data_IF_288055392956
#
_entry.id   IF_288055392956
#
_cell.length_a   1.000
_cell.length_b   1.000
_cell.length_c   1.000
_cell.angle_alpha   90.00
_cell.angle_beta   90.00
_cell.angle_gamma   90.00
#
_symmetry.space_group_name_H-M   'P 1'
#
loop_
_entity.id
_entity.type
_entity.pdbx_description
1 polymer ?
#
# COMPACT_ATOMS: atom_id res chain seq x y z
N UNK A 1 20.05 7.64 33.02
CA UNK A 1 18.66 7.39 32.90
C UNK A 1 18.13 5.95 33.19
N UNK A 2 17.57 5.32 34.48
CA UNK A 2 17.22 4.21 35.03
C UNK A 2 16.14 3.66 34.14
N UNK A 3 16.13 2.55 33.22
CA UNK A 3 14.92 2.09 32.92
C UNK A 3 13.88 1.44 34.19
N UNK A 4 12.63 1.75 33.79
CA UNK A 4 11.24 1.04 34.90
C UNK A 4 11.67 -0.17 34.31
N UNK A 5 11.60 -0.98 36.25
CA UNK A 5 11.48 -2.22 35.47
C UNK A 5 10.51 -2.96 34.60
N UNK A 6 9.39 -2.74 35.15
CA UNK A 6 8.55 -3.41 33.92
C UNK A 6 9.07 -3.04 32.60
N UNK A 7 10.21 -2.17 32.32
CA UNK A 7 10.43 -2.30 30.97
C UNK A 7 11.79 -3.50 30.54
N UNK A 8 12.11 -3.83 31.93
CA UNK A 8 13.50 -4.43 32.24
C UNK A 8 12.77 -6.18 31.97
N UNK A 9 11.55 -6.49 32.72
CA UNK A 9 11.17 -7.78 32.25
C UNK A 9 10.80 -8.04 31.12
N UNK A 10 10.14 -6.97 30.42
CA UNK A 10 9.64 -7.23 28.90
C UNK A 10 10.59 -7.16 27.59
N UNK A 11 11.88 -6.93 27.99
CA UNK A 11 13.07 -7.09 27.47
C UNK A 11 13.63 -8.79 27.85
N UNK A 12 13.75 -9.29 29.06
CA UNK A 12 13.78 -10.74 29.65
C UNK A 12 12.38 -11.81 29.04
N UNK A 13 11.47 -11.29 28.48
CA UNK A 13 10.50 -11.62 27.80
C UNK A 13 10.33 -12.01 27.01
N UNK A 14 11.11 -10.87 25.95
CA UNK A 14 11.36 -10.94 24.67
C UNK A 14 12.62 -11.91 24.50
N UNK A 15 13.33 -12.11 25.28
CA UNK A 15 15.26 -12.31 24.74
C UNK A 15 14.94 -14.18 25.05
N UNK A 16 14.06 -14.70 25.71
CA UNK A 16 13.60 -15.79 26.11
C UNK A 16 12.31 -15.98 24.98
N UNK A 17 11.64 -15.51 24.18
CA UNK A 17 11.15 -16.34 22.91
C UNK A 17 12.21 -16.47 22.09
N UNK A 18 11.44 -17.76 20.84
CA UNK A 18 11.97 -18.30 19.61
C UNK A 18 12.27 -16.43 18.79
N UNK A 19 13.16 -16.94 18.14
CA UNK A 19 13.73 -16.08 16.84
C UNK A 19 12.56 -15.70 15.87
N UNK A 20 11.77 -16.33 15.81
CA UNK A 20 10.40 -16.21 14.61
C UNK A 20 9.38 -15.35 15.89
N UNK A 21 9.29 -15.43 17.02
CA UNK A 21 8.20 -15.00 17.75
C UNK A 21 8.93 -13.44 17.91
N UNK A 22 10.13 -13.55 18.46
CA UNK A 22 10.77 -12.52 18.56
C UNK A 22 10.75 -11.50 17.23
N UNK A 23 10.76 -11.91 16.23
CA UNK A 23 10.75 -10.86 15.14
C UNK A 23 9.27 -10.42 15.12
N UNK A 24 8.08 -11.31 15.07
CA UNK A 24 7.38 -10.59 15.34
C UNK A 24 6.68 -9.11 16.26
N UNK A 25 7.62 -9.43 17.10
CA UNK A 25 7.69 -8.59 18.84
C UNK A 25 8.34 -7.05 18.25
N UNK A 26 9.46 -7.25 17.65
CA UNK A 26 10.11 -5.95 16.70
C UNK A 26 9.22 -5.48 15.55
N UNK A 27 8.30 -6.12 15.06
CA UNK A 27 7.25 -5.99 13.93
C UNK A 27 6.06 -5.50 14.15
N UNK A 28 5.70 -5.58 15.43
CA UNK A 28 4.10 -5.34 15.43
C UNK A 28 4.44 -5.08 17.21
N UNK A 29 5.04 -5.58 17.85
CA UNK A 29 5.32 -4.86 19.33
C UNK A 29 4.90 -5.86 20.49
N UNK A 30 5.32 -5.67 21.45
CA UNK A 30 5.31 -7.02 22.31
C UNK A 30 3.65 -7.20 22.99
N UNK A 31 2.77 -6.05 23.14
CA UNK A 31 1.44 -6.40 23.69
C UNK A 31 0.89 -7.35 22.44
N UNK A 32 0.98 -6.91 21.32
CA UNK A 32 -0.12 -7.55 19.98
C UNK A 32 0.35 -8.92 20.46
N UNK A 33 1.55 -9.06 20.06
CA UNK A 33 2.10 -10.96 20.24
C UNK A 33 1.97 -11.10 21.15
N UNK A 34 1.89 -11.18 22.40
CA UNK A 34 1.18 -11.79 23.71
C UNK A 34 0.07 -12.09 24.09
N UNK A 35 -0.73 -11.20 23.08
CA UNK A 35 -2.37 -11.59 23.31
C UNK A 35 -2.87 -12.36 22.19
N UNK A 36 -1.69 -12.66 21.07
CA UNK A 36 -2.06 -13.22 20.05
C UNK A 36 -1.92 -15.21 21.10
N UNK A 37 -0.48 -15.49 21.72
CA UNK A 37 -0.01 -16.21 22.07
C UNK A 37 -1.01 -16.87 23.33
N UNK A 38 -1.23 -15.82 24.42
CA UNK A 38 -2.62 -16.42 25.10
C UNK A 38 -3.87 -16.80 24.02
N UNK A 39 -4.24 -16.34 23.17
CA UNK A 39 -4.80 -17.63 22.29
C UNK A 39 -3.95 -18.90 21.59
N UNK A 40 -3.44 -19.17 22.14
CA UNK A 40 -2.83 -20.31 21.80
C UNK A 40 -2.14 -19.98 20.25
N UNK A 41 -1.93 -18.61 19.70
CA UNK A 41 -1.40 -18.64 18.26
C UNK A 41 -0.17 -18.19 18.55
N UNK A 42 0.75 -19.89 18.66
CA UNK A 42 2.61 -19.62 18.66
C UNK A 42 3.58 -19.32 17.24
N UNK A 43 2.32 -19.90 15.64
CA UNK A 43 3.12 -19.65 14.41
C UNK A 43 3.15 -18.33 14.64
N UNK A 44 4.73 -17.88 14.22
CA UNK A 44 4.84 -16.46 13.81
C UNK A 44 4.30 -15.93 12.48
N UNK A 45 4.02 -17.01 11.40
CA UNK A 45 2.93 -16.35 10.20
C UNK A 45 1.66 -16.27 10.18
N UNK A 46 1.09 -16.95 11.21
CA UNK A 46 0.18 -17.02 11.29
C UNK A 46 -0.48 -15.39 11.93
N UNK A 47 0.21 -15.30 12.97
CA UNK A 47 0.50 -14.11 13.79
C UNK A 47 1.07 -12.74 12.25
N UNK A 48 1.41 -13.29 12.13
CA UNK A 48 1.59 -11.81 10.48
C UNK A 48 -0.02 -11.70 9.78
N UNK A 49 -0.40 -12.84 9.31
CA UNK A 49 -1.23 -13.33 8.18
C UNK A 49 -1.97 -12.02 9.04
N UNK A 50 -2.60 -12.60 10.58
CA UNK A 50 -3.85 -11.95 11.24
C UNK A 50 -3.84 -10.20 11.66
N UNK A 51 -2.52 -10.55 12.19
CA UNK A 51 -1.70 -8.40 12.10
C UNK A 51 -2.27 -8.29 10.60
N UNK A 52 -1.54 -8.35 10.01
CA UNK A 52 -2.31 -8.17 8.21
C UNK A 52 -3.36 -8.36 8.00
N UNK A 53 -4.31 -9.12 8.34
CA UNK A 53 -5.53 -9.21 7.78
C UNK A 53 -6.40 -8.03 9.04
N UNK A 54 -5.84 -7.75 10.57
CA UNK A 54 -6.67 -6.82 11.08
C UNK A 54 -5.99 -5.35 10.33
N UNK A 55 -5.04 -4.96 10.23
CA UNK A 55 -4.27 -3.66 9.74
C UNK A 55 -5.14 -3.54 8.43
N UNK A 56 -5.27 -4.56 7.51
CA UNK A 56 -6.21 -4.76 6.12
C UNK A 56 -7.56 -3.48 6.35
N UNK A 57 -7.95 -4.30 7.79
CA UNK A 57 -8.78 -3.46 8.38
C UNK A 57 -10.40 -5.15 8.04
N UNK A 58 -11.34 -4.96 8.85
CA UNK A 58 -11.92 -5.95 9.07
C UNK A 58 -13.48 -5.78 7.68
N UNK A 59 -12.95 -5.55 6.42
CA UNK A 59 -13.42 -5.39 4.96
C UNK A 59 -13.30 -6.74 4.14
N UNK A 60 -13.75 -7.87 4.20
CA UNK A 60 -13.57 -8.79 3.40
C UNK A 60 -13.59 -8.64 1.87
N UNK A 61 -12.39 -9.45 1.29
CA UNK A 61 -12.01 -9.37 -0.01
C UNK A 61 -13.65 -9.36 -0.69
N UNK A 62 -13.70 -8.29 -1.15
CA UNK A 62 -14.70 -7.58 -2.14
C UNK A 62 -15.31 -6.08 -1.64
N UNK A 63 -15.08 -5.51 -0.71
CA UNK A 63 -15.83 -4.60 -0.02
C UNK A 63 -14.59 -2.95 0.38
N UNK A 64 -13.52 -3.27 -0.53
CA UNK A 64 -12.32 -1.97 -0.34
C UNK A 64 -11.52 -1.68 -1.47
N UNK A 65 -12.37 -2.38 -2.85
CA UNK A 65 -11.27 -2.38 -4.61
C UNK A 65 -11.97 -0.67 -4.94
N UNK A 66 -12.56 0.45 -4.17
CA UNK A 66 -12.55 1.38 -4.49
C UNK A 66 -11.08 2.14 -4.52
N UNK A 67 -10.66 2.72 -5.31
CA UNK A 67 -9.39 3.60 -5.20
C UNK A 67 -9.56 4.65 -4.03
N UNK A 68 -11.07 5.44 -4.14
CA UNK A 68 -11.45 6.76 -3.13
C UNK A 68 -11.29 6.48 -1.72
N UNK A 69 -11.73 4.98 -1.41
CA UNK A 69 -11.66 4.83 -0.46
C UNK A 69 -10.70 4.29 0.51
N UNK A 70 -9.92 3.87 -0.06
CA UNK A 70 -8.46 3.48 0.14
C UNK A 70 -7.47 5.13 0.07
N UNK A 71 -7.36 6.21 -0.53
CA UNK A 71 -7.29 7.26 -0.22
C UNK A 71 -7.72 7.95 0.96
N UNK A 72 -8.96 7.78 1.16
CA UNK A 72 -9.95 8.57 2.33
C UNK A 72 -9.82 7.52 3.51
N UNK A 73 -8.94 6.44 3.54
CA UNK A 73 -9.00 5.75 4.79
C UNK A 73 -7.29 6.24 5.23
N UNK A 74 -6.44 6.70 3.75
CA UNK A 74 -5.02 6.68 4.20
C UNK A 74 -5.36 8.46 4.68
N UNK A 75 -5.87 9.33 4.32
CA UNK A 75 -6.00 10.78 4.96
C UNK A 75 -6.93 10.91 6.31
N UNK A 76 -7.64 9.99 6.76
CA UNK A 76 -8.39 9.19 8.12
C UNK A 76 -7.35 9.39 9.06
N UNK A 77 -6.21 8.85 8.50
CA UNK A 77 -5.17 7.93 10.20
C UNK A 77 -4.12 9.49 10.25
N UNK A 78 -4.63 10.44 9.70
CA UNK A 78 -4.05 11.84 10.28
C UNK A 78 -2.98 11.91 9.00
N UNK A 79 -2.10 12.98 9.64
CA UNK A 79 -0.91 13.94 8.62
C UNK A 79 -0.35 12.68 8.05
N UNK A 80 -0.11 12.59 6.58
CA UNK A 80 0.75 11.96 6.04
C UNK A 80 1.95 12.70 5.28
N UNK A 81 2.98 11.90 5.44
CA UNK A 81 4.10 12.32 4.66
C UNK A 81 4.22 12.46 3.69
N UNK A 82 4.82 13.51 2.17
CA UNK A 82 4.84 13.07 1.08
C UNK A 82 5.34 11.66 0.57
N UNK A 83 6.24 11.00 1.22
CA UNK A 83 6.84 10.35 1.46
C UNK A 83 6.02 9.07 1.50
N UNK A 84 5.38 8.75 2.44
CA UNK A 84 4.42 7.61 2.84
C UNK A 84 3.01 8.05 1.65
N UNK A 85 2.16 8.96 1.41
CA UNK A 85 1.64 9.23 0.51
C UNK A 85 2.00 8.27 -1.29
N UNK A 86 3.11 8.70 -1.64
CA UNK A 86 4.13 7.97 -2.61
C UNK A 86 4.26 6.59 -2.30
N UNK A 87 4.44 6.27 -1.25
CA UNK A 87 4.79 4.66 -1.48
C UNK A 87 3.72 3.87 -0.76
N UNK A 88 1.96 4.62 -0.46
CA UNK A 88 0.93 4.45 -0.28
C UNK A 88 0.16 3.84 -1.84
N UNK A 89 0.54 5.44 -2.66
CA UNK A 89 0.15 5.19 -4.27
C UNK A 89 0.76 3.95 -4.68
N UNK A 90 1.91 3.77 -4.73
CA UNK A 90 2.91 2.30 -5.48
C UNK A 90 2.48 0.90 -4.91
N UNK A 91 2.37 0.80 -3.42
CA UNK A 91 2.17 0.00 -3.17
C UNK A 91 0.14 -0.34 -3.43
N UNK A 92 -0.81 0.07 -3.39
CA UNK A 92 -1.82 0.48 -4.30
C UNK A 92 -1.81 -0.15 -5.79
N UNK A 93 -1.01 0.67 -6.53
CA UNK A 93 -1.07 0.92 -7.86
C UNK A 93 -1.84 2.07 -8.16
N UNK A 94 -1.92 3.04 -7.68
CA UNK A 94 -2.91 3.51 -7.86
C UNK A 94 -1.93 5.12 -8.30
N UNK A 95 -2.60 5.79 -9.60
CA UNK A 95 -1.97 7.14 -10.11
C UNK A 95 -2.61 8.12 -9.52
N UNK A 96 -2.17 9.11 -9.27
CA UNK A 96 -3.19 10.80 -9.36
C UNK A 96 -3.40 11.10 -10.42
N UNK A 97 -4.72 11.40 -11.04
CA UNK A 97 -4.84 11.81 -12.39
C UNK A 97 -5.65 13.14 -12.27
N UNK A 98 -5.68 14.14 -13.03
CA UNK A 98 -6.60 15.11 -13.57
C UNK A 98 -8.03 14.65 -13.59
N UNK A 99 -9.36 15.49 -13.03
CA UNK A 99 -10.04 14.63 -13.18
C UNK A 99 -10.97 15.09 -15.28
N UNK A 100 -9.94 16.34 -16.04
CA UNK A 100 -10.02 16.65 -17.17
C UNK A 100 -8.78 16.13 -17.72
N UNK A 101 -9.38 15.36 -18.72
CA UNK A 101 -7.99 14.94 -19.10
C UNK A 101 -7.31 16.57 -20.22
N UNK A 102 -5.69 15.99 -19.83
CA UNK A 102 -4.89 17.32 -20.84
C UNK A 102 -4.59 17.29 -21.90
N UNK A 103 -4.31 18.20 -22.46
CA UNK A 103 -4.03 18.46 -23.95
C UNK A 103 -3.20 17.14 -24.48
N UNK A 104 -2.09 16.99 -23.98
CA UNK A 104 -0.76 16.13 -23.67
C UNK A 104 -1.56 14.61 -23.82
N UNK A 105 -2.24 14.36 -22.98
CA UNK A 105 -2.75 13.50 -22.68
C UNK A 105 -3.65 12.50 -23.64
N UNK A 106 -4.57 13.62 -24.29
CA UNK A 106 -5.38 13.12 -25.37
C UNK A 106 -4.47 12.54 -26.82
N UNK A 107 -3.30 13.66 -26.95
CA UNK A 107 -2.25 13.18 -28.33
C UNK A 107 -1.99 12.25 -27.91
N UNK A 108 -1.07 11.92 -26.40
CA UNK A 108 -0.68 10.16 -26.28
C UNK A 108 -1.90 9.36 -26.78
N UNK A 109 -2.73 9.60 -26.05
CA UNK A 109 -3.91 8.77 -26.17
C UNK A 109 -4.30 8.42 -27.99
N UNK A 110 -4.31 9.55 -28.76
CA UNK A 110 -4.50 9.20 -30.32
C UNK A 110 -3.61 8.63 -30.95
N UNK A 111 -2.12 9.36 -30.33
CA UNK A 111 -1.04 8.73 -30.99
C UNK A 111 -0.70 6.97 -30.93
N UNK A 112 -0.99 6.47 -29.80
CA UNK A 112 -0.93 4.87 -29.31
C UNK A 112 -1.91 4.26 -30.51
N UNK A 113 -2.58 4.83 -31.10
CA UNK A 113 -3.62 3.88 -31.91
C UNK A 113 -3.96 4.70 -33.42
N UNK A 114 -2.98 5.53 -33.31
CA UNK A 114 -2.75 5.99 -35.16
C UNK A 114 -2.29 5.15 -36.21
N UNK A 115 -1.72 3.80 -35.60
CA UNK A 115 -0.92 3.09 -36.30
C UNK A 115 -1.81 2.19 -36.63
N UNK A 116 -2.34 2.28 -38.23
CA UNK A 116 -3.57 1.58 -39.27
C UNK A 116 -3.65 -0.07 -38.87
N UNK A 117 -2.88 -0.52 -38.51
CA UNK A 117 -2.32 -1.57 -38.61
C UNK A 117 -2.35 -3.40 -37.29
N UNK A 118 -3.06 -1.97 -36.25
CA UNK A 118 -2.98 -3.46 -35.22
C UNK A 118 -4.81 -3.61 -34.99
N UNK A 119 -4.81 -5.42 -35.44
CA UNK A 119 -5.60 -6.09 -34.93
C UNK A 119 -5.99 -6.13 -33.75
N UNK A 120 -6.86 -5.00 -32.99
CA UNK A 120 -6.89 -5.29 -31.26
C UNK A 120 -8.80 -5.08 -31.12
N UNK A 121 -8.35 -6.08 -29.95
CA UNK A 121 -10.33 -5.71 -29.96
C UNK A 121 -10.56 -4.45 -28.85
N UNK A 122 -11.71 -3.79 -29.27
CA UNK A 122 -12.43 -2.89 -28.65
C UNK A 122 -11.81 -2.44 -27.46
N UNK A 123 -11.83 -3.04 -26.52
CA UNK A 123 -11.25 -3.31 -25.23
C UNK A 123 -10.01 -2.63 -24.61
N UNK A 124 -9.25 -3.66 -25.87
CA UNK A 124 -7.57 -3.28 -25.91
C UNK A 124 -7.21 -2.11 -26.63
N UNK A 125 -7.97 -1.74 -27.26
CA UNK A 125 -7.39 -0.56 -28.33
C UNK A 125 -7.96 0.79 -26.66
N UNK A 126 -8.94 0.19 -25.93
CA UNK A 126 -9.01 1.25 -24.73
C UNK A 126 -8.14 1.13 -23.81
N UNK A 127 -7.83 0.08 -23.27
CA UNK A 127 -6.61 -0.06 -22.38
C UNK A 127 -5.41 0.52 -22.70
N UNK A 128 -5.05 0.42 -24.22
CA UNK A 128 -3.62 1.25 -24.73
C UNK A 128 -4.00 3.03 -25.05
N UNK A 129 -5.12 3.49 -25.19
CA UNK A 129 -5.37 4.76 -24.86
C UNK A 129 -4.90 4.99 -23.06
N UNK A 130 -5.65 4.42 -22.53
CA UNK A 130 -5.70 4.66 -21.18
C UNK A 130 -4.50 4.93 -20.48
N UNK A 131 -3.47 3.80 -20.76
CA UNK A 131 -2.12 3.52 -20.32
C UNK A 131 -1.12 4.90 -20.77
N UNK A 132 -1.54 5.03 -22.47
CA UNK A 132 -0.65 5.97 -22.71
C UNK A 132 -0.72 7.31 -22.56
N UNK A 133 -1.84 7.36 -21.94
CA UNK A 133 -2.54 8.73 -21.22
C UNK A 133 -1.69 8.99 -19.78
N UNK A 134 -1.87 7.73 -19.10
CA UNK A 134 -1.47 7.61 -17.70
C UNK A 134 -0.11 7.64 -17.77
N UNK A 135 0.84 7.61 -18.93
CA UNK A 135 1.99 7.77 -18.73
C UNK A 135 2.83 8.77 -19.21
N UNK A 136 1.82 9.97 -19.86
CA UNK A 136 2.42 11.34 -19.86
C UNK A 136 2.34 11.98 -18.25
N UNK A 137 1.18 11.59 -17.64
CA UNK A 137 1.50 11.78 -16.34
C UNK A 137 2.80 11.93 -15.56
N UNK A 138 3.06 10.32 -15.89
CA UNK A 138 4.45 10.11 -14.43
C UNK A 138 5.31 10.73 -15.51
N UNK A 139 5.35 11.02 -16.99
CA UNK A 139 6.61 11.80 -17.56
C UNK A 139 6.48 13.19 -17.25
N UNK A 140 5.40 14.04 -17.00
CA UNK A 140 5.25 15.11 -16.45
C UNK A 140 5.80 15.25 -15.10
N UNK A 141 6.16 14.37 -14.38
CA UNK A 141 6.49 14.40 -12.65
C UNK A 141 7.89 14.96 -12.69
N UNK A 142 8.61 13.89 -13.90
CA UNK A 142 9.95 13.76 -13.49
C UNK A 142 10.67 15.19 -14.10
N UNK A 143 9.99 15.81 -15.24
CA UNK A 143 10.59 16.85 -16.28
C UNK A 143 10.00 18.52 -14.85
N UNK A 144 9.63 18.32 -13.67
CA UNK A 144 9.53 19.66 -13.30
C UNK A 144 10.54 19.64 -12.01
N UNK A 145 11.59 18.83 -11.84
CA UNK A 145 12.77 19.10 -10.86
C UNK A 145 13.48 20.11 -11.35
N UNK A 146 13.47 21.18 -11.14
CA UNK A 146 14.52 22.39 -11.12
C UNK A 146 13.70 23.56 -10.03
#
# INVERSE_FOLDING_TARGET
MTLSQKRIDALHTVDRMPSGLRACVHEFGLPIVTVMMQRGINNPDHIREIVAACWSGGRQHGQGNDSRGAVDSLLANGIVTYDGLCRFLALRQLVIAPISPTREMLDASMAAVSGYNVRVTKEEKHRRRLRAAMLTILEADEGTGH
#
